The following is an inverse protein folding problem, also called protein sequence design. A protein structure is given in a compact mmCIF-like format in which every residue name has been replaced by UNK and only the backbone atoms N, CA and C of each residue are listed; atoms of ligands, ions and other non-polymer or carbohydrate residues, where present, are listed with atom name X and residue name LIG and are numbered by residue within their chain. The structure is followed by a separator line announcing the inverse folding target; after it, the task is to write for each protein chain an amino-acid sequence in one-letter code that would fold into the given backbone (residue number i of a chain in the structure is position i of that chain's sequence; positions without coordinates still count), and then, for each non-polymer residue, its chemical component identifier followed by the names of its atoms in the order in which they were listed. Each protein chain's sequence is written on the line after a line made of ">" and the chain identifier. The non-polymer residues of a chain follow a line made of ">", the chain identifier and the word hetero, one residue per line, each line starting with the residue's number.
data_IF_666757354938
#
_entry.id   IF_666757354938
#
_cell.length_a   1.000
_cell.length_b   1.000
_cell.length_c   1.000
_cell.angle_alpha   90.00
_cell.angle_beta   90.00
_cell.angle_gamma   90.00
#
_symmetry.space_group_name_H-M   'P 1'
#
loop_
_entity.id
_entity.type
_entity.pdbx_description
1 polymer ?
#
# COMPACT_ATOMS: atom_id res chain seq x y z
N UNK A 1 -4.79 15.16 -15.16
CA UNK A 1 -3.86 14.11 -14.81
C UNK A 1 -3.99 13.79 -13.05
N UNK A 2 -4.54 15.16 -12.00
CA UNK A 2 -5.15 15.08 -11.04
C UNK A 2 -6.14 14.26 -10.76
N UNK A 3 -7.77 14.08 -11.46
CA UNK A 3 -8.66 13.52 -11.84
C UNK A 3 -8.27 12.14 -12.35
N UNK A 4 -7.31 11.85 -12.90
CA UNK A 4 -6.50 10.24 -13.14
C UNK A 4 -6.42 9.75 -12.06
N UNK A 5 -5.51 10.21 -11.68
CA UNK A 5 -4.34 10.07 -10.08
C UNK A 5 -5.55 9.14 -9.36
N UNK A 6 -6.61 10.11 -9.19
CA UNK A 6 -7.87 10.00 -8.01
C UNK A 6 -8.52 8.75 -8.35
N UNK A 7 -9.06 8.60 -10.03
CA UNK A 7 -9.60 7.21 -10.27
C UNK A 7 -8.52 6.06 -9.64
N UNK A 8 -6.92 6.20 -10.16
CA UNK A 8 -6.04 5.37 -9.96
C UNK A 8 -6.37 4.54 -8.69
N UNK A 9 -5.94 5.67 -7.66
CA UNK A 9 -6.03 5.97 -6.27
C UNK A 9 -7.15 4.79 -5.58
N UNK A 10 -8.26 4.96 -6.25
CA UNK A 10 -9.41 4.39 -5.48
C UNK A 10 -9.64 2.84 -6.60
N UNK A 11 -9.45 2.29 -7.44
CA UNK A 11 -8.69 1.05 -8.06
C UNK A 11 -7.69 0.23 -7.38
N UNK A 12 -6.86 0.87 -6.62
CA UNK A 12 -5.38 0.20 -6.11
C UNK A 12 -6.13 0.12 -4.83
N UNK A 13 -7.08 0.78 -3.78
CA UNK A 13 -7.15 0.87 -2.55
C UNK A 13 -7.90 -0.61 -2.88
N UNK A 14 -9.11 -0.70 -3.51
CA UNK A 14 -9.99 -1.91 -4.29
C UNK A 14 -9.28 -3.12 -4.33
N UNK A 15 -7.97 -3.20 -5.17
CA UNK A 15 -7.25 -4.15 -5.36
C UNK A 15 -6.79 -4.69 -4.31
N UNK A 16 -6.01 -3.78 -3.53
CA UNK A 16 -4.81 -3.64 -2.45
C UNK A 16 -6.22 -4.48 -1.00
N UNK A 17 -7.06 -4.01 -0.70
CA UNK A 17 -8.06 -4.86 0.00
C UNK A 17 -8.59 -6.54 -0.56
N UNK A 18 -8.56 -6.52 -1.79
CA UNK A 18 -8.85 -7.63 -2.29
C UNK A 18 -7.85 -8.58 -1.87
N UNK A 19 -7.07 -8.24 -2.44
CA UNK A 19 -5.55 -9.47 -2.26
C UNK A 19 -5.24 -9.41 -1.63
N UNK A 20 -5.20 -7.90 -0.12
CA UNK A 20 -4.76 -8.56 1.02
C UNK A 20 -5.83 -9.21 1.68
N UNK A 21 -7.12 -9.62 1.78
CA UNK A 21 -8.00 -10.57 1.95
C UNK A 21 -7.50 -12.13 1.51
N UNK A 22 -7.35 -11.88 0.18
CA UNK A 22 -7.11 -13.27 -0.18
C UNK A 22 -5.25 -13.88 0.15
N UNK A 23 -4.66 -13.18 0.22
CA UNK A 23 -3.23 -13.69 0.65
C UNK A 23 -3.47 -13.72 2.24
N UNK A 24 -4.79 -13.33 2.78
CA UNK A 24 -4.49 -13.77 3.99
C UNK A 24 -4.98 -14.62 4.29
N UNK A 25 -5.80 -15.21 4.08
CA UNK A 25 -7.03 -16.56 3.68
C UNK A 25 -5.65 -17.82 3.03
N UNK A 26 -5.23 -17.19 2.12
CA UNK A 26 -4.15 -18.19 1.04
C UNK A 26 -2.75 -18.55 2.52
N UNK A 27 -2.26 -17.85 3.33
CA UNK A 27 -1.60 -17.75 4.01
C UNK A 27 -2.14 -19.05 4.94
N UNK A 28 -2.95 -18.94 5.56
CA UNK A 28 -3.28 -19.43 6.54
C UNK A 28 -4.30 -20.41 6.35
N UNK A 29 -3.94 -21.13 5.20
CA UNK A 29 -4.26 -22.20 4.65
C UNK A 29 -5.24 -22.40 4.39
N UNK A 30 -6.45 -21.38 4.68
CA UNK A 30 -8.27 -21.13 4.28
C UNK A 30 -8.50 -20.65 2.80
N UNK A 31 -7.18 -20.47 1.94
CA UNK A 31 -7.80 -19.41 0.39
C UNK A 31 -6.87 -20.61 -0.33
N UNK A 32 -6.76 -20.56 -1.96
CA UNK A 32 -6.04 -21.86 -2.86
C UNK A 32 -5.52 -20.43 -3.53
N UNK A 33 -5.74 -19.19 -3.45
CA UNK A 33 -5.10 -18.45 -4.35
C UNK A 33 -5.22 -16.97 -3.60
N UNK A 34 -4.00 -16.01 -3.89
CA UNK A 34 -3.75 -14.97 -3.61
C UNK A 34 -3.72 -14.02 -4.48
N UNK A 35 -4.92 -14.31 -6.04
CA UNK A 35 -5.42 -13.45 -6.47
C UNK A 35 -3.68 -12.94 -7.54
N UNK A 36 -2.60 -13.52 -8.28
CA UNK A 36 -1.75 -13.51 -8.40
C UNK A 36 -1.55 -12.34 -9.94
N UNK A 37 -2.97 -12.90 -10.64
CA UNK A 37 -3.06 -11.95 -12.49
C UNK A 37 -3.83 -10.22 -11.11
N UNK A 38 -4.47 -10.32 -10.68
CA UNK A 38 -4.81 -8.83 -9.33
C UNK A 38 -3.61 -8.22 -9.14
N UNK A 39 -2.80 -9.09 -8.47
CA UNK A 39 -1.79 -8.44 -8.01
C UNK A 39 -0.61 -7.73 -9.17
N UNK A 40 -0.56 -8.73 -9.85
CA UNK A 40 0.05 -7.99 -11.23
C UNK A 40 -0.82 -6.74 -12.07
N UNK A 41 -2.10 -6.60 -12.11
CA UNK A 41 -2.55 -5.52 -12.33
C UNK A 41 -2.26 -4.39 -11.13
N UNK A 42 -2.63 -4.50 -9.89
CA UNK A 42 -2.10 -3.56 -9.41
C UNK A 42 -0.58 -3.02 -9.44
N UNK A 43 0.01 -3.75 -9.32
CA UNK A 43 1.38 -3.09 -10.02
C UNK A 43 1.18 -2.36 -10.77
N UNK A 44 1.08 -2.42 -12.05
CA UNK A 44 0.77 -2.12 -13.26
C UNK A 44 0.00 -0.66 -12.98
N UNK A 45 -1.30 -0.64 -12.45
CA UNK A 45 -1.59 0.52 -11.90
C UNK A 45 -0.90 1.89 -10.99
N UNK A 46 -0.04 0.83 -10.05
CA UNK A 46 1.16 1.34 -9.09
C UNK A 46 1.56 2.58 -9.40
N UNK A 47 2.60 1.72 -10.84
CA UNK A 47 3.55 2.36 -11.61
C UNK A 47 3.31 3.70 -12.29
N UNK A 48 1.80 3.55 -13.07
CA UNK A 48 1.07 4.60 -13.27
C UNK A 48 1.02 5.87 -12.39
N UNK A 49 0.50 5.32 -11.06
CA UNK A 49 0.27 6.24 -9.65
C UNK A 49 1.58 6.78 -9.19
N UNK A 50 2.68 6.25 -9.69
CA UNK A 50 4.34 6.59 -9.35
C UNK A 50 4.31 7.26 -9.99
N UNK A 51 4.14 7.41 -11.50
CA UNK A 51 4.69 8.24 -12.13
C UNK A 51 4.06 9.44 -12.30
N UNK A 52 2.78 9.34 -12.28
CA UNK A 52 2.46 10.77 -11.74
C UNK A 52 2.56 11.37 -10.57
N UNK A 53 2.91 10.88 -9.45
CA UNK A 53 3.16 11.36 -8.66
C UNK A 53 4.43 11.77 -8.42
N UNK A 54 5.48 11.74 -9.23
CA UNK A 54 6.53 12.05 -9.18
C UNK A 54 6.40 13.56 -10.27
N UNK A 55 5.60 13.22 -11.26
CA UNK A 55 5.87 14.53 -12.24
C UNK A 55 5.35 15.56 -11.60
N UNK A 56 3.99 15.57 -10.79
CA UNK A 56 3.23 16.34 -9.30
C UNK A 56 4.46 16.76 -8.76
N UNK A 57 5.20 15.97 -8.03
CA UNK A 57 6.00 16.74 -6.87
C UNK A 57 7.24 17.41 -7.70
N UNK A 58 7.50 16.93 -8.65
CA UNK A 58 9.02 17.91 -9.43
C UNK A 58 8.09 19.55 -10.03
N UNK A 59 6.78 19.26 -10.54
CA UNK A 59 6.01 20.75 -10.95
C UNK A 59 6.03 20.92 -9.22
N UNK A 60 5.64 20.60 -8.61
CA UNK A 60 5.48 21.81 -6.68
C UNK A 60 6.70 21.80 -6.72
N UNK A 61 8.14 21.48 -7.07
CA UNK A 61 9.24 21.88 -6.80
C UNK A 61 9.81 23.14 -7.67
N UNK A 62 9.25 22.91 -8.66
CA UNK A 62 9.98 23.71 -9.79
C UNK A 62 9.01 25.17 -8.85
N UNK A 63 7.85 25.46 -9.02
CA UNK A 63 6.71 25.97 -8.55
C UNK A 63 7.50 27.02 -7.24
N UNK A 64 7.91 26.12 -6.59
CA UNK A 64 8.23 26.85 -4.94
C UNK A 64 9.76 27.28 -5.20
N UNK A 65 10.73 26.97 -6.24
CA UNK A 65 11.83 27.32 -6.65
C UNK A 65 11.40 28.63 -7.02
N UNK A 66 10.54 28.94 -8.14
CA UNK A 66 10.28 29.95 -9.07
C UNK A 66 9.67 30.87 -7.61
N UNK A 67 9.03 30.46 -6.87
CA UNK A 67 8.46 31.80 -5.93
C UNK A 67 9.49 32.22 -5.05
N UNK A 68 10.47 31.57 -5.27
CA UNK A 68 11.82 31.55 -3.90
C UNK A 68 11.18 31.32 -2.32
N UNK A 69 10.10 30.73 -1.87
CA UNK A 69 9.80 30.47 -0.95
C UNK A 69 9.38 28.88 -0.96
N UNK A 70 10.00 28.34 -0.15
CA UNK A 70 9.70 26.92 0.73
C UNK A 70 9.29 26.34 1.49
N UNK A 71 7.42 26.68 1.57
CA UNK A 71 6.84 25.85 2.49
C UNK A 71 7.16 24.60 3.71
N UNK A 72 8.33 23.89 3.85
CA UNK A 72 8.84 22.98 4.42
C UNK A 72 7.83 22.64 5.51
N UNK A 73 7.50 23.41 6.48
CA UNK A 73 6.57 23.46 7.78
C UNK A 73 5.29 23.26 7.66
N UNK A 74 4.81 23.92 6.44
CA UNK A 74 3.23 24.08 6.22
C UNK A 74 3.39 22.92 5.65
N UNK A 75 4.09 22.79 4.69
CA UNK A 75 3.75 21.46 3.87
C UNK A 75 3.91 19.89 4.22
N UNK A 76 4.17 19.58 5.81
CA UNK A 76 4.34 18.36 6.23
C UNK A 76 3.71 17.22 5.76
N UNK A 77 2.33 17.48 5.68
CA UNK A 77 1.61 16.19 5.61
C UNK A 77 1.81 15.90 3.39
N UNK A 78 2.12 17.12 2.88
CA UNK A 78 2.60 16.94 1.82
C UNK A 78 4.06 15.78 1.34
N UNK A 79 4.77 15.90 2.07
CA UNK A 79 6.53 15.77 2.20
C UNK A 79 5.93 14.12 3.51
N UNK A 80 5.16 13.53 3.82
CA UNK A 80 4.56 12.45 4.64
C UNK A 80 3.71 11.89 3.76
N UNK A 81 3.33 12.28 2.82
CA UNK A 81 2.55 11.73 1.51
C UNK A 81 3.72 10.92 0.59
N UNK A 82 4.67 11.94 0.50
CA UNK A 82 5.81 11.39 -0.41
C UNK A 82 6.57 10.25 0.02
N UNK A 83 7.15 10.23 1.61
CA UNK A 83 8.18 9.74 2.32
C UNK A 83 7.28 8.45 2.88
N UNK A 84 6.12 8.31 2.75
CA UNK A 84 5.12 6.92 2.73
C UNK A 84 5.12 6.02 1.43
N UNK A 85 4.93 6.89 0.29
CA UNK A 85 4.95 6.41 -1.01
C UNK A 85 6.43 5.68 -1.52
N UNK A 86 7.72 6.40 -1.57
CA UNK A 86 8.75 5.62 -0.80
C UNK A 86 9.01 4.93 -0.16
N UNK A 87 8.61 4.22 0.66
CA UNK A 87 8.59 3.69 1.94
C UNK A 87 8.16 2.55 0.95
N UNK A 88 6.35 2.56 0.74
CA UNK A 88 6.05 1.58 0.20
C UNK A 88 6.65 0.53 -1.11
N UNK A 89 7.53 1.38 -1.84
CA UNK A 89 8.17 1.29 -3.01
C UNK A 89 9.20 0.40 -2.81
N UNK A 90 9.98 1.09 -1.74
CA UNK A 90 11.23 0.06 -1.40
C UNK A 90 10.63 -1.46 -0.53
N UNK A 91 9.74 -1.18 0.06
CA UNK A 91 9.39 -2.68 0.92
C UNK A 91 8.03 -3.32 -0.29
N UNK A 92 7.97 -3.10 -1.75
CA UNK A 92 6.81 -3.51 -2.13
C UNK A 92 8.25 -4.78 -2.74
N UNK A 93 9.42 -4.01 -3.56
CA UNK A 93 10.39 -5.19 -3.85
C UNK A 93 10.83 -6.33 -2.73
N UNK A 94 10.63 -6.02 -1.95
CA UNK A 94 10.95 -7.34 -0.47
C UNK A 94 9.58 -8.06 -0.67
N UNK A 95 8.64 -7.35 -0.83
CA UNK A 95 7.60 -8.26 -0.97
C UNK A 95 7.05 -9.26 -1.90
N UNK A 96 7.60 -8.80 -3.31
CA UNK A 96 7.73 -9.46 -4.50
C UNK A 96 8.88 -10.66 -4.10
N UNK A 97 10.46 -9.67 -3.41
CA UNK A 97 11.37 -11.15 -4.03
C UNK A 97 11.47 -12.02 -2.91
N UNK A 98 11.18 -12.07 -1.61
CA UNK A 98 11.34 -12.89 -0.49
C UNK A 98 10.71 -14.13 -0.29
N UNK A 99 9.70 -13.98 -0.93
CA UNK A 99 8.86 -15.33 -0.74
C UNK A 99 9.52 -16.37 -1.45
N UNK A 100 9.87 -16.68 -2.52
CA UNK A 100 10.24 -17.78 -3.12
C UNK A 100 10.91 -17.87 -4.52
N UNK A 101 11.28 -18.50 -4.74
CA UNK A 101 12.00 -18.77 -5.91
C UNK A 101 11.47 -20.14 -6.88
N UNK A 102 11.56 -19.90 -8.35
CA UNK A 102 10.85 -21.29 -9.46
C UNK A 102 12.32 -21.84 -9.93
N UNK A 103 12.17 -23.43 -9.24
CA UNK A 103 13.28 -24.06 -9.65
C UNK A 103 12.90 -24.80 -10.87
N UNK A 104 13.54 -24.95 -11.54
CA UNK A 104 13.01 -26.54 -12.60
C UNK A 104 11.41 -26.16 -13.06
N UNK A 105 10.87 -25.20 -12.65
CA UNK A 105 9.39 -25.16 -13.11
C UNK A 105 8.46 -25.26 -11.61
N UNK A 106 9.10 -25.71 -10.40
CA UNK A 106 8.34 -25.60 -9.62
C UNK A 106 8.50 -24.32 -8.23
N UNK A 107 7.57 -23.88 -8.25
CA UNK A 107 7.97 -22.85 -7.19
C UNK A 107 7.79 -23.34 -5.47
N UNK A 108 9.14 -23.12 -5.33
CA UNK A 108 9.81 -22.97 -3.93
C UNK A 108 9.60 -22.01 -2.92
N UNK A 109 9.11 -22.24 -1.83
CA UNK A 109 8.66 -21.47 -1.02
C UNK A 109 10.22 -21.42 -0.01
N UNK A 110 10.98 -20.15 -0.04
CA UNK A 110 11.67 -19.78 1.19
C UNK A 110 11.74 -19.39 2.43
N UNK A 111 12.32 -20.20 3.86
CA UNK A 111 11.86 -20.10 5.18
C UNK A 111 11.31 -18.88 5.58
N UNK A 112 10.37 -18.83 5.90
CA UNK A 112 9.35 -17.71 6.23
C UNK A 112 9.98 -17.18 8.05
N UNK A 113 10.75 -16.30 7.48
CA UNK A 113 12.05 -15.71 8.76
C UNK A 113 11.55 -15.14 9.54
N UNK A 114 11.88 -14.09 10.56
CA UNK A 114 11.36 -13.13 11.04
C UNK A 114 11.55 -11.98 10.03
N UNK A 115 13.03 -11.68 9.67
CA UNK A 115 12.62 -10.63 8.78
C UNK A 115 12.45 -10.28 7.41
N UNK A 116 11.13 -11.72 7.32
CA UNK A 116 10.39 -11.85 6.58
C UNK A 116 9.33 -11.25 7.04
N UNK A 117 8.87 -11.54 8.15
CA UNK A 117 7.81 -11.40 8.72
C UNK A 117 7.61 -10.14 9.77
N UNK A 118 8.89 -9.11 9.39
CA UNK A 118 9.22 -7.60 9.81
C UNK A 118 8.91 -6.86 8.48
N UNK A 119 9.45 -7.36 7.57
CA UNK A 119 9.44 -6.09 6.63
C UNK A 119 8.04 -6.67 5.35
N UNK A 120 6.91 -7.65 6.33
CA UNK A 120 5.76 -7.95 6.04
C UNK A 120 4.79 -6.97 6.85
N UNK A 121 5.32 -6.50 7.92
CA UNK A 121 4.15 -5.80 8.73
C UNK A 121 4.79 -4.11 8.41
N UNK A 122 6.14 -3.84 8.51
CA UNK A 122 6.43 -2.62 8.26
C UNK A 122 5.64 -2.35 6.77
N UNK A 123 5.64 -3.50 5.64
CA UNK A 123 4.63 -3.14 4.84
C UNK A 123 2.96 -2.69 4.14
N UNK A 124 2.76 -3.33 5.81
CA UNK A 124 1.50 -2.89 5.76
C UNK A 124 1.78 -1.82 6.61
N UNK A 125 2.33 -1.47 7.90
CA UNK A 125 2.32 -0.52 8.59
C UNK A 125 2.28 0.62 7.07
N UNK A 126 3.44 0.92 6.42
CA UNK A 126 3.78 1.76 5.41
C UNK A 126 2.46 2.13 4.53
N UNK A 127 2.01 1.09 4.27
CA UNK A 127 0.17 1.43 3.77
C UNK A 127 -0.23 2.03 4.65
N UNK A 128 -0.76 1.68 5.93
CA UNK A 128 -1.89 2.09 6.68
C UNK A 128 -1.18 3.49 6.54
N UNK A 129 -0.17 4.23 6.92
CA UNK A 129 0.36 5.74 7.18
C UNK A 129 0.18 6.14 6.07
N UNK A 130 0.29 6.11 4.86
CA UNK A 130 -0.15 6.24 3.53
C UNK A 130 -1.36 6.34 2.91
N UNK A 131 -2.59 5.35 3.65
CA UNK A 131 -3.83 5.42 3.25
C UNK A 131 -4.23 6.70 3.91
N UNK A 132 -4.09 6.44 5.32
CA UNK A 132 -4.19 7.46 6.36
C UNK A 132 -4.49 8.62 5.94
N UNK A 133 -3.14 9.56 5.61
CA UNK A 133 -2.71 10.45 5.69
C UNK A 133 -3.56 10.96 4.30
N UNK A 134 -3.94 9.91 3.28
CA UNK A 134 -4.57 10.43 1.91
C UNK A 134 -5.44 10.00 1.07
N UNK A 135 -6.87 9.28 2.66
CA UNK A 135 -8.21 9.46 2.43
C UNK A 135 -9.15 10.82 2.45
N UNK A 136 -8.80 11.29 2.84
CA UNK A 136 -8.83 12.85 3.15
C UNK A 136 -9.10 13.65 1.80
N UNK A 137 -7.87 13.50 1.31
CA UNK A 137 -7.44 13.97 0.02
C UNK A 137 -8.00 13.56 -0.98
N UNK A 138 -8.36 12.57 -0.71
CA UNK A 138 -9.21 11.28 -1.81
C UNK A 138 -10.72 11.65 -1.90
N UNK A 139 -11.31 11.88 -1.13
CA UNK A 139 -12.77 11.98 -0.68
C UNK A 139 -12.90 13.58 -0.76
N UNK A 140 -11.99 14.64 -0.74
CA UNK A 140 -11.96 15.92 -1.35
C UNK A 140 -11.94 15.69 -2.89
N UNK A 141 -11.34 15.44 -3.77
CA UNK A 141 -11.21 14.77 -5.14
C UNK A 141 -12.16 14.30 -5.36
N UNK A 142 -12.83 13.44 -5.25
CA UNK A 142 -14.44 13.13 -5.55
C UNK A 142 -15.62 13.41 -5.10
N UNK A 143 -15.57 14.83 -4.18
CA UNK A 143 -16.90 15.60 -3.73
C UNK A 143 -17.61 15.25 -2.72
N UNK A 144 -16.60 14.16 -2.12
CA UNK A 144 -18.07 13.07 -1.26
C UNK A 144 -17.77 13.92 0.24
N UNK A 145 -17.07 14.96 0.66
CA UNK A 145 -16.71 15.31 2.16
C UNK A 145 -17.73 15.80 2.89
N UNK A 146 -18.98 15.82 2.30
CA UNK A 146 -19.95 16.47 3.54
C UNK A 146 -20.44 15.70 4.39
N UNK A 147 -19.97 14.29 4.63
CA UNK A 147 -20.41 13.35 5.79
C UNK A 147 -19.11 13.15 6.63
N UNK A 148 -19.32 13.93 8.38
CA UNK A 148 -17.78 13.81 9.06
C UNK A 148 -17.85 12.02 9.41
N UNK A 149 -18.90 11.39 9.47
CA UNK A 149 -19.33 9.77 10.33
C UNK A 149 -18.83 8.86 9.06
N UNK A 150 -19.05 9.24 7.80
CA UNK A 150 -18.44 8.36 6.65
C UNK A 150 -17.34 8.46 6.41
N UNK A 151 -16.74 9.30 6.77
CA UNK A 151 -15.13 9.38 6.76
C UNK A 151 -14.69 8.57 7.80
N UNK A 152 -14.94 8.45 9.56
CA UNK A 152 -14.79 7.80 10.66
C UNK A 152 -14.70 6.41 9.89
N UNK A 153 -16.05 5.74 9.51
CA UNK A 153 -16.44 4.54 8.99
C UNK A 153 -15.19 4.09 8.06
N UNK A 154 -15.25 4.80 7.16
CA UNK A 154 -13.98 4.09 6.09
C UNK A 154 -12.86 4.06 7.12
N UNK A 155 -12.06 5.38 7.92
CA UNK A 155 -10.93 4.58 9.04
C UNK A 155 -10.85 3.64 9.62
N UNK A 156 -12.41 3.19 10.10
CA UNK A 156 -12.42 2.08 11.13
C UNK A 156 -12.40 0.64 9.99
N UNK A 157 -12.94 0.98 8.50
CA UNK A 157 -13.10 -0.20 8.14
C UNK A 157 -11.91 -0.89 7.46
N UNK A 158 -11.22 0.43 7.48
CA UNK A 158 -9.60 0.75 6.74
C UNK A 158 -8.55 0.07 7.82
N UNK A 159 -8.69 0.44 9.34
CA UNK A 159 -7.86 -0.33 10.37
C UNK A 159 -8.29 -1.66 10.54
N UNK A 160 -9.25 -2.06 10.79
CA UNK A 160 -9.56 -3.47 11.03
C UNK A 160 -9.18 -4.55 10.02
N UNK A 161 -9.45 -3.79 8.58
CA UNK A 161 -8.80 -5.11 7.17
C UNK A 161 -7.04 -4.96 7.67
N UNK A 162 -6.31 -3.89 7.86
CA UNK A 162 -5.12 -3.64 7.95
C UNK A 162 -4.60 -4.55 9.11
N UNK A 163 -5.17 -4.57 10.40
CA UNK A 163 -5.22 -5.13 11.70
C UNK A 163 -5.39 -6.70 10.93
N UNK A 164 -6.37 -7.44 10.38
CA UNK A 164 -6.71 -8.41 9.93
C UNK A 164 -5.21 -9.41 8.84
N UNK A 165 -4.85 -8.14 8.22
CA UNK A 165 -3.64 -8.65 7.60
C UNK A 165 -2.29 -8.94 8.15
N UNK A 166 -1.84 -7.60 9.17
CA UNK A 166 -1.00 -7.54 10.04
C UNK A 166 -1.43 -9.07 10.72
N UNK A 167 -2.49 -9.55 11.45
CA UNK A 167 -2.59 -10.71 12.25
C UNK A 167 -2.23 -11.94 11.61
N UNK A 168 -3.05 -12.38 10.09
CA UNK A 168 -2.59 -13.20 8.96
C UNK A 168 -1.01 -13.37 9.09
N UNK A 169 0.08 -12.10 8.98
CA UNK A 169 1.05 -12.48 8.91
C UNK A 169 1.87 -13.23 10.24
N UNK A 170 1.52 -12.54 11.27
CA UNK A 170 1.89 -13.23 12.31
C UNK A 170 1.42 -14.30 12.51
N UNK A 171 0.16 -14.69 12.71
CA UNK A 171 0.15 -16.41 12.99
C UNK A 171 0.28 -17.00 11.62
N UNK A 172 0.65 -16.92 10.33
CA UNK A 172 1.79 -17.39 9.48
C UNK A 172 2.98 -17.76 10.06
N UNK A 173 3.71 -16.47 10.45
CA UNK A 173 4.83 -16.47 10.77
C UNK A 173 5.34 -17.91 12.16
N UNK A 174 3.98 -17.61 13.33
CA UNK A 174 3.99 -18.82 14.05
C UNK A 174 3.94 -20.35 14.16
N UNK A 175 3.43 -20.22 13.01
CA UNK A 175 3.00 -21.56 12.22
C UNK A 175 3.81 -22.00 11.57
N UNK A 176 4.44 -21.12 10.80
CA UNK A 176 5.72 -22.00 10.11
C UNK A 176 7.04 -22.33 11.46
N UNK A 177 7.41 -21.66 13.04
CA UNK A 177 7.98 -21.73 13.62
C UNK A 177 7.89 -23.30 14.17
N UNK A 178 6.75 -24.11 14.14
CA UNK A 178 6.28 -24.95 14.55
C UNK A 178 5.97 -26.08 13.58
N UNK A 179 6.43 -25.59 12.68
CA UNK A 179 6.34 -27.00 10.87
C UNK A 179 8.23 -27.27 10.79
#
# INVERSE_FOLDING_TARGET
>A
MRKWNTILSVLMLLIFMIHGIMGSFMLNGVGSSAGKLLAWIGVGILVVHTVIGVILTVQSLQTAKQSGKMYLKQNVIFWARRASGMAILILLLFHIGLFGKVQNGTYILFPFTTVKMVTQLLFVAAIFVHIFINIRPLLVSLGIISYKERRSDIYLILSVLLLFIAGAVILYYIGWQYL
#
